data_IF_607522455585
#
_entry.id   IF_607522455585
#
_cell.length_a   1.000
_cell.length_b   1.000
_cell.length_c   1.000
_cell.angle_alpha   90.00
_cell.angle_beta   90.00
_cell.angle_gamma   90.00
#
_symmetry.space_group_name_H-M   'P 1'
#
loop_
_entity.id
_entity.type
_entity.pdbx_description
1 polymer ?
#
# COMPACT_ATOMS: atom_id res chain seq x y z
N UNK A 1 19.44 14.34 14.81
CA UNK A 1 18.45 14.64 13.52
C UNK A 1 17.04 14.53 14.63
N UNK A 2 16.06 15.48 14.10
CA UNK A 2 14.56 15.68 14.81
C UNK A 2 13.74 14.55 14.47
N UNK A 3 13.19 14.67 15.39
CA UNK A 3 11.46 13.37 14.99
C UNK A 3 11.43 13.51 13.90
N UNK A 4 10.70 14.72 13.46
CA UNK A 4 10.19 14.94 12.13
C UNK A 4 11.22 14.41 10.93
N UNK A 5 12.27 14.75 11.09
CA UNK A 5 13.19 14.35 9.70
C UNK A 5 13.17 12.66 9.86
N UNK A 6 13.29 11.98 11.28
CA UNK A 6 13.00 10.44 10.98
C UNK A 6 12.11 9.93 10.35
N UNK A 7 10.72 10.43 11.00
CA UNK A 7 9.44 10.19 10.16
C UNK A 7 9.75 10.14 8.66
N UNK A 8 10.34 11.23 8.17
CA UNK A 8 9.71 12.17 7.10
C UNK A 8 11.32 10.45 6.16
N UNK A 9 12.27 9.94 6.74
CA UNK A 9 13.07 8.94 6.61
C UNK A 9 12.10 8.00 6.50
N UNK A 10 11.59 7.43 7.79
CA UNK A 10 10.90 6.19 7.75
C UNK A 10 9.80 5.86 6.64
N UNK A 11 9.34 7.10 6.45
CA UNK A 11 8.29 6.82 5.39
C UNK A 11 8.72 6.56 4.21
N UNK A 12 9.75 7.66 3.81
CA UNK A 12 10.44 7.20 2.58
C UNK A 12 10.82 6.33 1.88
N UNK A 13 11.50 5.37 2.76
CA UNK A 13 11.90 4.01 2.72
C UNK A 13 10.45 3.21 2.61
N UNK A 14 9.36 3.41 3.90
CA UNK A 14 8.43 2.62 3.49
C UNK A 14 7.82 2.77 1.88
N UNK A 15 8.06 3.88 1.76
CA UNK A 15 7.48 3.90 -0.14
C UNK A 15 7.87 3.31 -0.67
N UNK A 16 9.51 3.31 -0.68
CA UNK A 16 10.71 2.66 -1.97
C UNK A 16 10.72 1.36 -1.90
N UNK A 17 10.39 0.45 -0.60
CA UNK A 17 10.36 -0.20 -0.44
C UNK A 17 9.08 -1.43 -1.40
N UNK A 18 7.71 -0.25 -1.04
CA UNK A 18 6.26 -1.00 -1.52
C UNK A 18 6.38 -0.84 -2.71
N UNK A 19 6.86 0.01 -3.30
CA UNK A 19 6.80 0.16 -5.16
C UNK A 19 8.06 -0.56 -5.37
N UNK A 20 9.21 -1.36 -4.99
CA UNK A 20 10.16 -2.79 -5.34
C UNK A 20 9.71 -3.87 -4.84
N UNK A 21 7.72 -4.10 -4.86
CA UNK A 21 7.41 -4.63 -4.47
C UNK A 21 5.93 -5.23 -5.62
N UNK A 22 6.12 -4.39 -6.65
CA UNK A 22 5.41 -4.58 -7.82
C UNK A 22 5.12 -6.08 -8.64
N UNK A 23 4.15 -6.78 -8.42
CA UNK A 23 3.44 -8.40 -8.83
C UNK A 23 3.93 -9.07 -7.52
N UNK A 24 4.52 -8.80 -6.32
CA UNK A 24 4.59 -9.83 -5.19
C UNK A 24 3.43 -9.18 -4.20
N UNK A 25 3.53 -10.23 -3.30
CA UNK A 25 2.60 -10.40 -1.99
C UNK A 25 3.11 -9.03 -0.91
N UNK A 26 2.12 -8.39 -0.59
CA UNK A 26 2.38 -7.36 0.92
C UNK A 26 1.54 -7.16 1.86
N UNK A 27 2.04 -7.02 2.98
CA UNK A 27 1.10 -6.87 3.68
C UNK A 27 0.65 -5.19 4.24
N UNK A 28 -0.07 -4.23 4.32
CA UNK A 28 -0.17 -3.06 4.36
C UNK A 28 -1.05 -2.89 5.62
N UNK A 29 -0.58 -2.19 6.38
CA UNK A 29 -1.65 -1.30 7.40
C UNK A 29 -1.73 0.18 7.28
N UNK A 30 -2.89 0.51 7.01
CA UNK A 30 -2.96 2.09 7.13
C UNK A 30 -3.70 2.96 7.74
N UNK A 31 -4.31 4.17 7.73
CA UNK A 31 -5.51 4.84 8.25
C UNK A 31 -6.36 5.26 6.86
N UNK A 32 -7.65 5.28 7.43
CA UNK A 32 -9.06 5.10 6.37
C UNK A 32 -9.17 6.91 6.06
N UNK A 33 -9.84 6.87 5.39
CA UNK A 33 -10.29 8.66 5.57
C UNK A 33 -10.98 8.91 6.48
N UNK A 34 -12.10 7.55 7.56
CA UNK A 34 -12.60 7.80 8.88
C UNK A 34 -11.28 7.70 9.75
N UNK A 35 -10.22 7.75 10.01
CA UNK A 35 -9.36 7.71 11.15
C UNK A 35 -9.35 6.09 11.34
N UNK A 36 -10.10 5.02 10.63
CA UNK A 36 -9.57 3.54 11.38
C UNK A 36 -8.24 3.07 10.40
N UNK A 37 -7.90 2.27 11.64
CA UNK A 37 -6.62 1.70 10.96
C UNK A 37 -7.19 0.62 10.35
N UNK A 38 -6.56 0.14 9.15
CA UNK A 38 -7.27 -0.79 8.49
C UNK A 38 -5.80 -2.06 7.90
N UNK A 39 -5.65 -3.71 7.80
CA UNK A 39 -5.08 -4.20 6.97
C UNK A 39 -5.40 -4.36 5.84
N UNK A 40 -4.57 -4.96 5.07
CA UNK A 40 -4.32 -5.18 3.50
C UNK A 40 -3.61 -6.19 3.50
N UNK A 41 -3.82 -7.78 3.10
CA UNK A 41 -3.05 -8.42 2.82
C UNK A 41 -2.94 -8.80 1.14
N UNK A 42 -2.11 -8.59 0.16
CA UNK A 42 -2.90 -8.85 -1.19
C UNK A 42 -1.58 -8.78 -2.19
N UNK A 43 -1.67 -8.61 -3.36
CA UNK A 43 -0.65 -8.62 -4.73
C UNK A 43 -0.52 -7.09 -5.10
N UNK A 44 0.56 -6.34 -5.55
CA UNK A 44 0.70 -4.98 -6.37
C UNK A 44 0.72 -5.55 -7.36
N UNK A 45 0.28 -4.66 -8.88
CA UNK A 45 0.23 -5.00 -10.08
C UNK A 45 -0.13 -6.46 -10.75
N UNK A 46 -1.73 -6.69 -10.24
CA UNK A 46 -2.43 -7.46 -10.93
C UNK A 46 -3.47 -6.80 -11.90
N UNK A 47 -3.23 -7.14 -12.83
CA UNK A 47 -4.11 -6.91 -14.03
C UNK A 47 -5.05 -7.79 -14.35
N UNK A 48 -4.54 -9.27 -13.92
CA UNK A 48 -5.80 -10.40 -15.06
C UNK A 48 -7.33 -10.22 -14.42
N UNK A 49 -7.35 -9.69 -13.21
CA UNK A 49 -8.63 -9.46 -12.87
C UNK A 49 -9.53 -8.40 -13.27
N UNK A 50 -9.05 -7.23 -13.99
CA UNK A 50 -9.49 -5.96 -14.75
C UNK A 50 -10.32 -6.43 -15.96
N UNK A 51 -11.43 -6.28 -16.05
CA UNK A 51 -12.63 -6.52 -17.21
C UNK A 51 -12.57 -5.58 -18.13
N UNK A 52 -12.44 -5.40 -19.07
CA UNK A 52 -12.52 -4.54 -20.19
C UNK A 52 -13.77 -3.56 -20.18
N UNK A 53 -13.79 -2.47 -19.73
CA UNK A 53 -14.77 -1.68 -19.27
C UNK A 53 -15.23 -0.92 -17.74
N UNK A 54 -14.47 -2.21 -16.77
CA UNK A 54 -14.50 -0.97 -15.49
C UNK A 54 -13.13 -1.95 -14.57
N UNK A 55 -12.31 -1.14 -13.84
CA UNK A 55 -12.37 0.65 -13.44
C UNK A 55 -11.58 1.34 -13.79
N UNK A 56 -11.80 2.99 -14.46
CA UNK A 56 -11.18 3.24 -14.79
C UNK A 56 -9.95 3.90 -13.77
N UNK A 57 -10.62 3.81 -12.31
CA UNK A 57 -9.70 4.01 -10.92
C UNK A 57 -8.46 2.71 -10.88
N UNK A 58 -7.70 1.96 -11.52
CA UNK A 58 -6.94 0.94 -11.54
C UNK A 58 -5.37 1.37 -11.98
N UNK A 59 -5.40 2.76 -12.24
CA UNK A 59 -4.26 3.22 -12.14
C UNK A 59 -3.37 3.53 -10.80
N UNK A 60 -2.29 3.36 -10.47
CA UNK A 60 -1.89 4.09 -9.53
C UNK A 60 -1.41 5.08 -9.77
N UNK A 61 -1.62 5.88 -8.80
CA UNK A 61 -0.94 7.75 -8.59
C UNK A 61 -0.11 7.95 -7.87
N UNK A 62 0.29 8.65 -7.64
CA UNK A 62 1.65 9.09 -6.62
C UNK A 62 1.07 8.83 -5.32
N UNK A 63 -0.27 9.38 -4.75
CA UNK A 63 -0.64 9.16 -3.69
C UNK A 63 -1.66 7.91 -3.30
N UNK A 64 -2.12 6.89 -4.38
CA UNK A 64 -3.06 5.97 -4.07
C UNK A 64 -2.64 4.60 -4.46
N UNK A 65 -2.17 3.49 -3.95
CA UNK A 65 -2.20 2.79 -4.66
C UNK A 65 -2.64 1.51 -4.36
N UNK A 66 -2.55 0.60 -5.83
CA UNK A 66 -3.92 -0.63 -6.34
C UNK A 66 -3.19 -1.78 -5.91
N UNK A 67 -3.90 -2.55 -4.53
CA UNK A 67 -3.78 -3.95 -4.75
C UNK A 67 -4.77 -5.05 -4.96
N UNK A 68 -5.06 -5.74 -5.08
CA UNK A 68 -5.54 -7.08 -5.18
C UNK A 68 -5.64 -7.73 -4.06
N UNK A 69 -6.67 -7.19 -2.71
CA UNK A 69 -6.76 -7.61 -1.31
C UNK A 69 -6.87 -9.84 -1.55
N UNK A 70 -6.39 -9.99 -1.05
CA UNK A 70 -6.80 -11.71 -1.29
C UNK A 70 -7.59 -11.83 -0.25
N UNK A 71 -8.00 -11.49 0.90
CA UNK A 71 -9.43 -11.56 1.75
C UNK A 71 -10.21 -11.03 1.02
N UNK A 72 -10.68 -10.38 0.32
CA UNK A 72 -11.72 -9.92 -0.41
C UNK A 72 -11.76 -10.33 -1.29
N UNK A 73 -10.89 -11.31 -2.09
CA UNK A 73 -11.08 -11.31 -3.84
C UNK A 73 -11.11 -10.07 -4.59
N UNK A 74 -10.55 -8.92 -4.34
CA UNK A 74 -10.91 -7.55 -5.16
C UNK A 74 -10.05 -6.50 -4.86
N UNK A 75 -10.44 -5.62 -6.04
CA UNK A 75 -9.25 -4.63 -5.59
C UNK A 75 -9.60 -3.40 -4.97
N UNK A 76 -8.42 -3.12 -3.99
CA UNK A 76 -8.89 -1.80 -2.70
C UNK A 76 -7.57 -1.12 -3.49
N UNK A 77 -7.75 0.37 -2.88
CA UNK A 77 -6.75 1.14 -2.67
C UNK A 77 -6.39 1.57 -1.06
N UNK A 78 -5.44 2.24 -1.12
CA UNK A 78 -4.85 2.80 0.23
C UNK A 78 -3.70 3.89 -0.56
N UNK A 79 -4.19 4.88 0.37
CA UNK A 79 -3.22 6.15 0.31
C UNK A 79 -1.64 5.80 0.95
N UNK A 80 -0.50 5.88 0.02
CA UNK A 80 0.77 6.19 0.79
C UNK A 80 1.01 6.77 1.90
N UNK A 81 0.27 7.79 1.74
CA UNK A 81 0.30 9.25 3.22
C UNK A 81 -0.28 8.75 4.48
N UNK A 82 -0.58 7.63 4.14
CA UNK A 82 -1.53 7.27 5.59
C UNK A 82 -1.55 6.12 5.73
N UNK A 83 -0.49 5.20 4.85
CA UNK A 83 0.93 4.19 5.66
C UNK A 83 0.91 4.16 6.72
N UNK A 84 1.04 3.31 7.86
CA UNK A 84 1.56 3.21 8.83
C UNK A 84 2.08 1.37 9.19
N UNK A 85 2.35 0.62 8.10
CA UNK A 85 2.60 -0.17 8.03
C UNK A 85 2.92 -1.15 6.92
N UNK A 86 4.20 -1.32 6.72
CA UNK A 86 4.00 -2.37 5.53
C UNK A 86 5.22 -3.72 5.42
N UNK A 87 4.45 -4.50 4.98
CA UNK A 87 5.42 -6.01 5.02
C UNK A 87 5.43 -6.51 3.82
N UNK A 88 6.93 -6.76 3.13
CA UNK A 88 7.31 -7.19 2.48
C UNK A 88 8.45 -7.07 2.73
N UNK A 89 9.08 -8.20 1.17
CA UNK A 89 10.26 -8.37 1.05
C UNK A 89 11.45 -9.17 2.24
N UNK A 90 10.52 -9.51 2.77
CA UNK A 90 10.97 -10.41 4.33
C UNK A 90 11.17 -9.24 5.59
N UNK A 91 10.67 -7.82 5.43
CA UNK A 91 11.00 -6.77 6.11
C UNK A 91 9.58 -6.33 6.94
N UNK A 92 9.43 -5.98 7.76
CA UNK A 92 8.08 -5.57 8.43
C UNK A 92 8.69 -3.96 9.31
N UNK A 93 8.48 -3.04 8.50
CA UNK A 93 8.11 -1.55 8.71
C UNK A 93 7.24 -0.87 9.17
N UNK A 94 7.04 -0.01 10.87
CA UNK A 94 6.11 0.62 11.40
C UNK A 94 6.46 1.47 11.82
N UNK A 95 5.70 2.49 11.57
CA UNK A 95 5.21 4.18 12.11
C UNK A 95 4.61 4.25 13.36
N UNK A 96 5.02 4.52 14.47
CA UNK A 96 4.47 4.92 15.17
C UNK A 96 4.34 6.40 16.08
#
# INVERSE_FOLDING_TARGET
MSKLQAQIKARNLMTDLLYEQEGKFVGVTFETRSGRIRELNGRLGVHRYLTKGLDPQAADTLELVTIWDRNAGGYRRFSVDRLRGLRAGGMSLRLN
#
